data_IF_559985514075
#
_entry.id   IF_559985514075
#
_cell.length_a   1.000
_cell.length_b   1.000
_cell.length_c   1.000
_cell.angle_alpha   90.00
_cell.angle_beta   90.00
_cell.angle_gamma   90.00
#
_symmetry.space_group_name_H-M   'P 1'
#
loop_
_entity.id
_entity.type
_entity.pdbx_description
1 polymer ?
#
# COMPACT_ATOMS: atom_id res chain seq x y z
N UNK A 1 -37.80 -34.10 -61.01
CA UNK A 1 -37.84 -33.09 -60.36
C UNK A 1 -37.00 -32.76 -58.93
N UNK A 2 -35.46 -31.95 -59.23
CA UNK A 2 -35.41 -31.70 -57.80
C UNK A 2 -35.84 -30.85 -57.39
N UNK A 3 -35.16 -29.69 -56.67
CA UNK A 3 -34.26 -29.33 -55.82
C UNK A 3 -33.87 -28.71 -54.68
N UNK A 4 -32.29 -29.13 -54.13
CA UNK A 4 -31.49 -28.57 -53.34
C UNK A 4 -32.08 -28.37 -51.81
N UNK A 5 -31.14 -29.30 -50.87
CA UNK A 5 -30.19 -28.20 -50.23
C UNK A 5 -30.76 -28.38 -48.99
N UNK A 6 -30.03 -28.51 -47.46
CA UNK A 6 -28.89 -27.93 -47.69
C UNK A 6 -27.78 -29.08 -46.38
N UNK A 7 -26.32 -29.50 -46.41
CA UNK A 7 -25.85 -30.00 -45.21
C UNK A 7 -26.11 -29.78 -43.67
N UNK A 8 -25.73 -30.74 -42.62
CA UNK A 8 -25.71 -29.80 -41.55
C UNK A 8 -24.14 -29.23 -41.36
N UNK A 9 -24.41 -28.09 -41.75
CA UNK A 9 -23.90 -26.79 -41.22
C UNK A 9 -22.92 -26.74 -39.69
N UNK A 10 -21.89 -27.31 -39.30
CA UNK A 10 -21.19 -26.85 -38.25
C UNK A 10 -21.83 -25.83 -37.68
N UNK A 11 -22.98 -25.84 -36.59
CA UNK A 11 -23.06 -24.84 -35.25
C UNK A 11 -21.26 -24.92 -34.69
N UNK A 12 -20.73 -24.04 -35.10
CA UNK A 12 -19.23 -23.81 -34.24
C UNK A 12 -19.64 -23.34 -33.31
N UNK A 13 -19.63 -24.35 -32.11
CA UNK A 13 -19.03 -23.58 -30.85
C UNK A 13 -17.96 -22.02 -30.78
N UNK A 14 -18.97 -20.78 -30.85
CA UNK A 14 -18.39 -20.08 -30.46
C UNK A 14 -17.46 -20.06 -29.00
N UNK A 15 -16.44 -20.81 -29.17
CA UNK A 15 -15.19 -20.65 -28.72
C UNK A 15 -15.01 -19.21 -28.44
N UNK A 16 -15.16 -18.15 -27.40
CA UNK A 16 -15.14 -16.88 -26.95
C UNK A 16 -13.70 -17.68 -26.65
N UNK A 17 -12.82 -17.09 -27.36
CA UNK A 17 -11.23 -17.15 -27.46
C UNK A 17 -11.14 -16.37 -26.34
N UNK A 18 -10.08 -15.88 -25.40
CA UNK A 18 -9.88 -15.39 -24.45
C UNK A 18 -10.05 -13.58 -24.66
N UNK A 19 -11.19 -13.39 -24.64
CA UNK A 19 -11.44 -12.37 -24.36
C UNK A 19 -10.05 -10.92 -24.24
N UNK A 20 -9.46 -10.71 -24.88
CA UNK A 20 -8.13 -10.00 -24.77
C UNK A 20 -8.55 -8.89 -23.59
N UNK A 21 -7.95 -8.04 -22.35
CA UNK A 21 -7.72 -7.75 -21.85
C UNK A 21 -8.41 -6.22 -22.08
N UNK A 22 -9.50 -5.88 -20.88
CA UNK A 22 -10.37 -4.95 -20.97
C UNK A 22 -9.64 -3.61 -20.59
N UNK A 23 -9.16 -2.69 -21.60
CA UNK A 23 -8.77 -1.53 -21.46
C UNK A 23 -9.26 -0.60 -19.98
N UNK A 24 -10.66 -0.84 -19.63
CA UNK A 24 -11.29 -0.16 -18.93
C UNK A 24 -10.84 -0.80 -17.60
N UNK A 25 -10.96 -1.94 -17.23
CA UNK A 25 -10.91 -2.77 -16.11
C UNK A 25 -8.99 -2.26 -15.59
N UNK A 26 -7.90 -2.25 -16.82
CA UNK A 26 -6.69 -1.83 -16.13
C UNK A 26 -6.78 -0.59 -15.70
N UNK A 27 -7.48 0.42 -16.51
CA UNK A 27 -7.60 1.69 -16.27
C UNK A 27 -8.20 2.00 -15.11
N UNK A 28 -9.50 1.23 -14.37
CA UNK A 28 -9.63 1.21 -13.18
C UNK A 28 -8.62 0.61 -11.83
N UNK A 29 -7.75 -0.47 -12.52
CA UNK A 29 -6.66 -1.13 -11.72
C UNK A 29 -5.98 -0.26 -11.36
N UNK A 30 -5.40 0.43 -12.41
CA UNK A 30 -3.75 1.51 -12.25
C UNK A 30 -4.59 2.58 -11.43
N UNK A 31 -5.60 3.06 -11.98
CA UNK A 31 -6.48 4.31 -10.89
C UNK A 31 -6.69 3.50 -9.27
N UNK A 32 -7.44 2.64 -9.25
CA UNK A 32 -6.84 1.84 -7.80
C UNK A 32 -5.16 1.71 -7.26
N UNK A 33 -4.39 1.94 -8.05
CA UNK A 33 -2.72 1.40 -7.64
C UNK A 33 -2.65 3.19 -7.72
N UNK A 34 -3.40 3.92 -7.86
CA UNK A 34 -2.67 5.41 -7.34
C UNK A 34 -2.19 6.20 -9.06
N UNK A 35 -2.52 5.87 -10.42
CA UNK A 35 -2.43 6.39 -11.08
C UNK A 35 -3.18 7.14 -11.73
N UNK A 36 -2.77 8.10 -12.00
CA UNK A 36 -3.56 9.47 -12.61
C UNK A 36 -4.50 9.04 -13.42
N UNK A 37 -5.60 9.44 -13.38
CA UNK A 37 -6.62 8.80 -14.27
C UNK A 37 -6.55 9.16 -15.86
N UNK A 38 -5.48 9.90 -16.49
CA UNK A 38 -4.97 10.57 -17.88
C UNK A 38 -3.42 9.51 -18.33
N UNK A 39 -2.66 9.18 -16.88
CA UNK A 39 -1.68 8.21 -16.99
C UNK A 39 -2.02 6.65 -17.28
N UNK A 40 -3.18 6.05 -16.09
CA UNK A 40 -3.70 5.28 -16.41
C UNK A 40 -4.25 4.82 -17.72
N UNK A 41 -5.45 5.71 -18.57
CA UNK A 41 -5.92 5.75 -19.42
C UNK A 41 -4.67 5.33 -21.02
N UNK A 42 -3.70 5.92 -20.77
CA UNK A 42 -2.70 5.84 -22.10
C UNK A 42 -1.39 4.28 -21.52
N UNK A 43 -1.77 4.31 -20.44
CA UNK A 43 -1.07 3.31 -20.04
C UNK A 43 -1.64 1.96 -20.40
N UNK A 44 -2.79 1.84 -20.02
CA UNK A 44 -3.62 0.64 -20.68
C UNK A 44 -3.61 0.96 -22.31
N UNK A 45 -3.71 2.09 -23.35
CA UNK A 45 -4.25 2.06 -24.45
C UNK A 45 -2.43 1.17 -24.63
N UNK A 46 -1.62 1.63 -24.50
CA UNK A 46 -0.34 1.17 -24.63
C UNK A 46 0.01 -0.22 -24.38
N UNK A 47 -0.47 -0.88 -23.48
CA UNK A 47 -0.24 -1.95 -23.40
C UNK A 47 -1.21 -2.75 -23.67
N UNK A 48 -2.71 -2.57 -24.48
CA UNK A 48 -3.85 -3.21 -25.24
C UNK A 48 -2.87 -3.49 -26.57
N UNK A 49 -1.73 -3.58 -27.32
CA UNK A 49 -1.16 -3.90 -28.25
C UNK A 49 -0.54 -4.95 -28.51
N UNK A 50 -0.39 -5.52 -27.09
CA UNK A 50 0.78 -6.74 -26.82
C UNK A 50 -0.06 -8.00 -27.16
N UNK A 51 0.22 -8.94 -27.58
CA UNK A 51 -0.65 -10.29 -27.65
C UNK A 51 -0.72 -11.10 -26.49
N UNK A 52 0.26 -11.23 -25.66
CA UNK A 52 0.28 -11.67 -24.52
C UNK A 52 0.25 -11.27 -23.19
N UNK A 53 -0.61 -12.05 -22.08
CA UNK A 53 -0.55 -11.39 -20.85
C UNK A 53 0.94 -10.88 -20.34
N UNK A 54 2.22 -11.68 -20.80
CA UNK A 54 3.28 -11.43 -20.23
C UNK A 54 3.84 -10.06 -20.84
N UNK A 55 3.89 -9.46 -22.21
CA UNK A 55 4.15 -8.96 -23.36
C UNK A 55 3.73 -7.54 -22.27
N UNK A 56 1.86 -7.89 -22.35
CA UNK A 56 1.60 -6.49 -21.47
C UNK A 56 2.12 -6.36 -20.26
N UNK A 57 2.17 -7.07 -19.20
CA UNK A 57 2.60 -6.40 -18.05
C UNK A 57 3.85 -5.99 -18.37
N UNK A 58 5.00 -5.93 -19.32
CA UNK A 58 5.89 -5.28 -19.25
C UNK A 58 5.49 -4.21 -19.94
N UNK A 59 4.97 -3.64 -20.80
CA UNK A 59 4.42 -2.87 -21.44
C UNK A 59 3.65 -2.05 -20.61
N UNK A 60 2.81 -2.33 -19.90
CA UNK A 60 2.44 -1.90 -18.92
C UNK A 60 3.85 -1.18 -17.81
N UNK A 61 4.16 -1.98 -17.16
CA UNK A 61 5.79 -1.44 -16.23
C UNK A 61 6.30 -0.42 -17.67
N UNK A 62 6.98 -0.71 -18.53
CA UNK A 62 7.91 0.45 -19.06
C UNK A 62 6.95 1.70 -19.55
N UNK A 63 5.39 1.65 -19.59
CA UNK A 63 5.11 2.90 -19.60
C UNK A 63 4.32 3.27 -18.43
N UNK A 64 4.44 2.90 -17.06
CA UNK A 64 4.24 3.65 -16.40
C UNK A 64 5.37 4.51 -16.10
N UNK A 65 7.30 3.35 -15.98
CA UNK A 65 8.35 3.80 -15.53
C UNK A 65 8.44 5.22 -16.81
N UNK A 66 8.08 5.47 -17.83
CA UNK A 66 8.11 6.17 -18.90
C UNK A 66 7.60 7.97 -18.34
N UNK A 67 6.16 7.42 -17.69
CA UNK A 67 5.30 9.06 -17.19
C UNK A 67 5.39 9.17 -16.28
N UNK A 68 6.25 8.17 -15.25
CA UNK A 68 7.17 8.86 -14.09
C UNK A 68 8.66 9.70 -13.93
N UNK A 69 8.71 9.35 -15.14
CA UNK A 69 10.48 10.22 -15.94
C UNK A 69 9.88 11.40 -16.23
N UNK A 70 8.69 11.87 -17.64
CA UNK A 70 8.52 12.76 -17.86
C UNK A 70 8.19 14.17 -16.98
N UNK A 71 8.15 13.72 -16.03
CA UNK A 71 8.26 14.52 -14.56
C UNK A 71 9.16 15.55 -13.97
N UNK A 72 10.13 15.54 -14.85
CA UNK A 72 11.69 15.43 -13.96
C UNK A 72 12.25 16.55 -15.02
N UNK A 73 12.18 17.72 -15.48
CA UNK A 73 13.70 18.23 -15.69
C UNK A 73 13.80 19.60 -14.43
N UNK A 74 15.01 20.47 -14.66
CA UNK A 74 16.56 19.99 -13.82
C UNK A 74 16.14 21.42 -12.70
N UNK A 75 16.32 21.85 -11.93
CA UNK A 75 17.29 22.81 -10.54
C UNK A 75 16.56 22.14 -9.39
N UNK A 76 17.82 22.44 -8.28
CA UNK A 76 18.80 22.87 -8.30
C UNK A 76 19.66 21.91 -7.42
N UNK A 77 21.17 22.49 -7.76
CA UNK A 77 22.13 21.46 -6.98
C UNK A 77 23.04 22.15 -5.72
N UNK A 78 23.14 21.56 -4.75
CA UNK A 78 24.34 22.03 -3.77
C UNK A 78 23.55 22.91 -2.51
N UNK A 79 23.53 22.24 -1.40
CA UNK A 79 24.36 22.71 0.05
C UNK A 79 24.52 21.70 0.65
N UNK A 80 25.93 20.90 0.76
CA UNK A 80 25.82 20.66 1.70
C UNK A 80 26.43 21.29 3.19
N UNK A 81 25.92 21.05 4.28
CA UNK A 81 26.69 21.50 5.73
C UNK A 81 25.87 20.66 6.59
N UNK A 82 27.45 19.79 7.27
CA UNK A 82 27.61 18.92 8.30
C UNK A 82 26.85 19.31 9.88
N UNK A 83 26.05 19.33 10.26
CA UNK A 83 25.49 19.95 11.75
C UNK A 83 24.60 18.90 12.60
N UNK A 84 25.69 18.15 13.25
CA UNK A 84 25.42 17.46 14.93
C UNK A 84 23.35 17.66 14.90
N UNK A 85 23.35 16.02 15.91
CA UNK A 85 22.28 15.58 16.32
C UNK A 85 21.85 16.51 17.42
N UNK A 86 20.88 16.99 17.38
CA UNK A 86 19.71 17.31 18.08
C UNK A 86 18.30 16.89 18.10
N UNK A 87 18.33 16.14 19.07
CA UNK A 87 16.87 15.55 19.99
C UNK A 87 16.19 17.02 19.98
N UNK A 88 16.17 17.82 19.40
CA UNK A 88 14.87 18.36 19.51
C UNK A 88 13.28 18.16 19.41
N UNK A 89 13.05 18.44 20.75
CA UNK A 89 11.67 18.12 21.36
C UNK A 89 10.68 19.11 20.45
N UNK A 90 10.07 18.76 19.14
CA UNK A 90 9.27 19.39 18.24
C UNK A 90 8.36 19.20 19.08
N UNK A 91 7.44 21.15 19.26
CA UNK A 91 6.53 21.59 20.18
C UNK A 91 5.57 20.20 19.78
N UNK A 92 4.57 19.47 20.56
CA UNK A 92 3.73 18.53 20.53
C UNK A 92 2.35 18.86 19.54
N UNK A 93 2.44 18.61 18.51
CA UNK A 93 1.51 18.88 17.54
C UNK A 93 0.25 17.86 18.20
N UNK A 94 -0.66 18.87 19.09
CA UNK A 94 -1.89 18.19 18.81
C UNK A 94 -3.30 18.47 18.09
N UNK A 95 -4.20 17.06 18.29
CA UNK A 95 -5.22 16.80 17.33
C UNK A 95 -6.16 17.71 17.77
N UNK A 96 -7.00 18.00 16.77
CA UNK A 96 -8.07 19.00 16.75
C UNK A 96 -9.01 18.82 17.56
N UNK A 97 -8.63 17.57 18.79
CA UNK A 97 -9.99 16.71 19.46
C UNK A 97 -9.50 16.46 20.74
N UNK A 98 -10.11 16.61 21.48
CA UNK A 98 -9.83 15.97 22.83
C UNK A 98 -10.27 14.66 23.10
N UNK A 99 -11.91 14.26 23.06
CA UNK A 99 -12.64 13.03 22.99
C UNK A 99 -13.21 12.69 21.96
N UNK A 100 -13.76 11.66 22.16
CA UNK A 100 -14.37 10.29 20.70
C UNK A 100 -15.43 11.65 19.97
N UNK A 101 -16.60 12.00 21.07
CA UNK A 101 -17.55 12.73 20.56
C UNK A 101 -16.85 14.55 20.13
N UNK A 102 -16.17 14.92 20.66
CA UNK A 102 -15.38 15.77 19.66
C UNK A 102 -15.04 15.46 18.24
N UNK A 103 -14.14 14.62 18.26
CA UNK A 103 -13.60 14.18 17.27
C UNK A 103 -14.55 13.52 16.27
N UNK A 104 -16.34 13.04 16.56
CA UNK A 104 -17.34 12.40 15.52
C UNK A 104 -17.84 13.82 14.85
N UNK A 105 -17.62 15.14 16.19
CA UNK A 105 -18.55 16.45 15.36
C UNK A 105 -17.61 16.90 14.26
N UNK A 106 -16.12 16.70 14.64
CA UNK A 106 -15.09 17.42 13.90
C UNK A 106 -15.47 16.46 12.59
N UNK A 107 -15.07 15.72 12.50
CA UNK A 107 -15.20 14.66 11.11
C UNK A 107 -16.28 14.31 10.75
N UNK A 108 -17.20 15.01 10.96
CA UNK A 108 -18.89 15.04 10.45
C UNK A 108 -18.60 16.76 9.93
N UNK A 109 -17.86 17.48 10.26
CA UNK A 109 -17.81 18.99 9.96
C UNK A 109 -16.96 19.10 8.99
N UNK A 110 -16.11 18.06 8.24
CA UNK A 110 -14.73 18.07 7.13
C UNK A 110 -15.79 18.23 5.99
N UNK A 111 -14.99 18.52 5.18
CA UNK A 111 -15.40 18.80 3.93
C UNK A 111 -15.30 17.76 3.20
N UNK A 112 -15.69 17.48 2.00
CA UNK A 112 -15.57 16.39 0.56
C UNK A 112 -14.86 16.97 -0.79
N UNK A 113 -14.18 17.90 -0.71
CA UNK A 113 -13.12 18.52 -2.02
C UNK A 113 -11.97 17.94 -1.66
N UNK A 114 -11.21 17.82 -2.66
CA UNK A 114 -9.85 17.13 -2.77
C UNK A 114 -9.29 18.23 -3.83
N UNK A 115 -8.22 18.64 -3.77
CA UNK A 115 -6.95 18.72 -5.28
C UNK A 115 -7.10 17.95 -5.59
N UNK A 116 -7.44 18.26 -7.04
CA UNK A 116 -7.49 17.70 -8.44
C UNK A 116 -6.31 16.32 -8.94
N UNK A 117 -5.07 16.66 -8.36
CA UNK A 117 -4.14 15.63 -8.45
C UNK A 117 -3.94 14.91 -7.27
N UNK A 118 -5.05 14.98 -6.39
CA UNK A 118 -5.16 14.47 -4.93
C UNK A 118 -4.50 12.63 -4.74
N UNK A 119 -3.49 12.84 -4.23
CA UNK A 119 -3.10 11.51 -3.57
C UNK A 119 -3.03 10.98 -2.53
N UNK A 120 -4.18 9.52 -2.43
CA UNK A 120 -4.26 9.32 -0.44
C UNK A 120 -2.61 9.18 0.39
N UNK A 121 -2.88 10.17 1.22
CA UNK A 121 -1.69 10.02 1.64
C UNK A 121 -1.63 8.51 2.67
N UNK A 122 -0.15 8.37 2.97
CA UNK A 122 0.53 7.07 3.46
C UNK A 122 -0.22 6.48 4.47
N UNK A 123 -0.90 7.35 5.61
CA UNK A 123 -1.26 7.68 7.06
C UNK A 123 -3.06 6.87 6.60
N UNK A 124 -3.76 7.43 5.92
CA UNK A 124 -5.00 7.06 5.05
C UNK A 124 -5.08 5.71 4.33
N UNK A 125 -3.86 5.45 3.41
CA UNK A 125 -3.78 3.84 3.28
C UNK A 125 -3.20 2.90 4.53
N UNK A 126 -2.09 3.38 5.32
CA UNK A 126 -2.18 2.59 6.65
C UNK A 126 -3.40 2.02 7.11
N UNK A 127 -4.10 2.84 8.19
CA UNK A 127 -5.53 3.08 8.06
C UNK A 127 -6.18 1.96 7.89
N UNK A 128 -6.40 1.36 6.34
CA UNK A 128 -6.51 -0.09 6.17
C UNK A 128 -7.75 -0.40 6.85
N UNK A 129 -8.80 0.11 7.15
CA UNK A 129 -10.24 -0.24 7.52
C UNK A 129 -10.94 1.07 7.03
N UNK A 130 -11.29 0.55 5.90
CA UNK A 130 -12.86 0.64 4.99
C UNK A 130 -13.49 2.06 5.34
N UNK A 131 -12.80 2.82 3.99
CA UNK A 131 -14.13 3.94 4.14
C UNK A 131 -15.49 3.73 4.07
N UNK A 132 -15.92 2.21 4.80
CA UNK A 132 -16.91 1.52 5.22
C UNK A 132 -17.62 2.15 6.95
N UNK A 133 -18.69 2.69 6.47
CA UNK A 133 -19.17 3.61 7.87
C UNK A 133 -19.54 2.77 9.52
N UNK A 134 -18.99 2.97 10.13
CA UNK A 134 -19.44 2.46 11.60
C UNK A 134 -18.67 2.81 12.78
N UNK A 135 -19.34 3.45 13.64
CA UNK A 135 -18.78 3.74 15.16
C UNK A 135 -17.15 3.12 15.51
N UNK A 136 -17.15 2.14 15.11
CA UNK A 136 -16.28 0.99 15.39
C UNK A 136 -14.92 1.72 14.61
N UNK A 137 -15.28 2.39 13.36
CA UNK A 137 -14.62 2.39 12.24
C UNK A 137 -14.03 3.94 12.66
N UNK A 138 -15.11 4.38 13.36
CA UNK A 138 -14.55 5.99 13.68
C UNK A 138 -14.22 6.05 14.64
N UNK A 139 -13.82 4.75 16.00
CA UNK A 139 -13.32 5.02 17.05
C UNK A 139 -11.42 4.70 16.66
N UNK A 140 -11.54 3.56 15.97
CA UNK A 140 -10.36 3.51 15.15
C UNK A 140 -9.24 4.06 14.78
N UNK A 141 -10.12 5.60 13.93
CA UNK A 141 -9.26 6.76 13.14
C UNK A 141 -9.25 7.73 14.70
N UNK A 142 -10.13 7.96 15.97
CA UNK A 142 -9.73 8.98 16.52
C UNK A 142 -8.66 8.08 17.36
N UNK A 143 -8.89 7.22 17.77
CA UNK A 143 -7.19 6.51 18.81
C UNK A 143 -6.37 6.57 17.62
N UNK A 144 -5.89 6.28 16.34
CA UNK A 144 -4.85 6.94 15.39
C UNK A 144 -4.82 8.06 15.54
N UNK A 145 -5.47 9.14 15.54
CA UNK A 145 -5.25 10.51 15.02
C UNK A 145 -4.91 11.47 16.85
N UNK A 146 -5.21 10.87 17.33
CA UNK A 146 -4.55 11.35 18.98
C UNK A 146 -3.31 10.41 19.23
N UNK A 147 -2.57 9.48 18.30
CA UNK A 147 -1.21 9.19 18.38
C UNK A 147 -0.77 9.63 17.40
N UNK A 148 -1.35 10.03 16.56
CA UNK A 148 -0.77 11.11 14.95
C UNK A 148 -1.41 12.20 14.46
N UNK A 149 -1.21 13.44 15.83
CA UNK A 149 -2.20 14.75 15.53
C UNK A 149 -1.94 15.29 14.32
N UNK A 150 -0.28 15.18 13.88
CA UNK A 150 -0.17 15.94 12.26
C UNK A 150 -0.98 15.31 11.06
N UNK A 151 -1.39 13.62 11.02
CA UNK A 151 -1.93 13.34 10.34
C UNK A 151 -3.67 14.09 10.39
N UNK A 152 -4.17 14.48 11.73
CA UNK A 152 -4.99 14.67 11.71
C UNK A 152 -5.69 16.53 10.75
N UNK A 153 -4.55 16.71 11.03
CA UNK A 153 -4.29 18.55 10.75
C UNK A 153 -3.85 18.10 9.27
N UNK A 154 -3.13 17.30 8.33
CA UNK A 154 -3.56 16.79 7.43
C UNK A 154 -4.41 16.45 6.78
N UNK A 155 -5.33 15.55 7.27
CA UNK A 155 -6.96 14.93 7.46
C UNK A 155 -7.85 16.37 6.90
N UNK A 156 -8.25 16.96 7.63
CA UNK A 156 -8.21 18.61 7.52
C UNK A 156 -8.24 19.39 6.55
N UNK A 157 -6.89 19.77 5.96
CA UNK A 157 -6.28 20.39 5.09
C UNK A 157 -6.96 19.71 3.49
N UNK A 158 -6.74 18.13 3.42
CA UNK A 158 -6.84 17.48 2.31
C UNK A 158 -8.45 17.84 1.95
N UNK A 159 -9.40 17.67 2.56
CA UNK A 159 -10.66 17.60 2.93
C UNK A 159 -11.38 18.60 2.64
N UNK A 160 -10.84 20.31 2.52
CA UNK A 160 -10.98 21.09 2.45
C UNK A 160 -10.02 21.72 0.84
N UNK A 161 -9.22 20.83 0.00
CA UNK A 161 -9.04 20.90 -1.02
C UNK A 161 -7.69 20.98 -1.29
N UNK A 162 -6.84 21.11 -0.18
CA UNK A 162 -5.10 21.29 0.21
C UNK A 162 -4.63 20.07 -0.42
N UNK A 163 -3.16 20.50 -0.95
CA UNK A 163 -2.31 18.81 -1.34
C UNK A 163 -2.27 18.26 0.33
N UNK A 164 -1.81 16.85 0.56
CA UNK A 164 -1.33 16.30 1.34
C UNK A 164 0.00 16.97 1.90
N UNK A 165 0.48 17.09 3.00
CA UNK A 165 1.69 17.63 3.56
C UNK A 165 2.47 16.32 4.03
N UNK A 166 1.49 15.16 4.08
CA UNK A 166 2.32 13.71 4.39
C UNK A 166 2.87 12.99 2.98
N UNK A 167 3.52 11.84 3.66
CA UNK A 167 3.87 11.26 2.25
C UNK A 167 2.80 10.64 1.50
N UNK A 168 2.97 10.17 -0.07
CA UNK A 168 1.58 9.58 -0.69
C UNK A 168 2.46 8.44 -1.80
N UNK A 169 3.57 8.12 -1.51
CA UNK A 169 4.17 7.37 -2.17
C UNK A 169 4.61 6.04 -1.62
N UNK A 170 3.83 5.61 -0.61
CA UNK A 170 3.83 3.91 0.20
C UNK A 170 5.24 4.27 0.41
N UNK A 171 5.94 5.34 1.25
CA UNK A 171 7.52 4.81 1.60
C UNK A 171 7.49 4.67 2.88
N UNK A 172 6.46 5.10 3.99
CA UNK A 172 6.19 5.19 5.27
C UNK A 172 5.32 3.70 5.33
N UNK A 173 4.65 3.03 4.21
CA UNK A 173 3.73 2.00 4.27
C UNK A 173 4.84 0.28 4.50
N UNK A 174 6.36 0.78 4.60
CA UNK A 174 7.07 -0.58 4.59
C UNK A 174 7.38 -0.91 6.24
N UNK A 175 7.06 -2.50 6.17
CA UNK A 175 7.11 -3.26 7.50
C UNK A 175 8.38 -3.98 7.41
N UNK A 176 8.97 -4.61 6.52
CA UNK A 176 10.33 -5.43 6.55
C UNK A 176 11.52 -4.18 6.80
N UNK A 177 12.41 -5.43 7.79
CA UNK A 177 13.70 -4.26 7.98
C UNK A 177 14.73 -4.55 7.09
N UNK A 178 14.97 -3.94 5.91
CA UNK A 178 16.08 -3.25 5.45
C UNK A 178 16.99 -3.79 5.96
N UNK A 179 17.93 -3.19 6.86
CA UNK A 179 18.99 -3.34 6.97
C UNK A 179 19.36 -5.06 8.05
N UNK A 180 18.37 -5.89 7.86
CA UNK A 180 18.17 -7.37 8.25
C UNK A 180 18.45 -7.89 6.83
N UNK A 181 18.40 -7.35 6.07
CA UNK A 181 18.48 -7.90 4.51
C UNK A 181 20.04 -7.82 3.66
N UNK A 182 19.91 -8.72 3.01
CA UNK A 182 21.30 -8.67 2.19
C UNK A 182 21.36 -7.17 1.88
N UNK A 183 22.45 -6.79 1.34
CA UNK A 183 23.04 -5.81 0.56
C UNK A 183 22.19 -4.99 -0.85
N UNK A 184 22.44 -6.67 -1.18
CA UNK A 184 22.20 -6.10 -2.47
C UNK A 184 20.11 -5.86 -3.19
N UNK A 185 19.68 -6.78 -1.82
CA UNK A 185 18.58 -6.53 -2.22
C UNK A 185 17.84 -5.26 -1.46
N UNK A 186 18.86 -5.12 -0.41
CA UNK A 186 18.22 -3.59 0.48
C UNK A 186 18.26 -2.54 -0.53
N UNK A 187 19.90 -2.61 -1.06
CA UNK A 187 19.51 -1.32 -2.41
C UNK A 187 18.49 -1.40 -3.38
N UNK A 188 18.10 -2.67 -3.64
CA UNK A 188 16.96 -2.83 -4.86
C UNK A 188 15.79 -2.12 -4.24
N UNK A 189 15.42 -2.44 -3.09
CA UNK A 189 13.85 -2.18 -2.44
C UNK A 189 14.05 -0.47 -2.26
N UNK A 190 15.08 -0.27 -1.99
CA UNK A 190 15.34 1.05 -1.79
C UNK A 190 14.62 2.17 -3.23
N UNK A 191 15.01 1.62 -4.21
CA UNK A 191 15.17 2.33 -5.53
C UNK A 191 13.85 1.55 -6.23
N UNK A 192 13.09 0.99 -5.58
CA UNK A 192 11.74 -0.07 -6.17
C UNK A 192 11.01 -0.38 -4.60
N UNK A 193 10.64 0.59 -4.29
CA UNK A 193 9.64 0.44 -3.16
C UNK A 193 8.43 -0.08 -3.51
N UNK A 194 7.93 -0.04 -5.00
CA UNK A 194 6.33 -0.44 -5.07
C UNK A 194 6.72 -2.33 -5.35
N UNK A 195 8.16 -2.52 -5.47
CA UNK A 195 8.13 -3.84 -5.59
C UNK A 195 8.31 -4.39 -3.77
N UNK A 196 8.72 -3.99 -2.97
CA UNK A 196 8.92 -3.95 -1.79
C UNK A 196 7.05 -4.46 -1.46
N UNK A 197 6.13 -3.30 -1.63
CA UNK A 197 5.19 -3.78 -0.73
C UNK A 197 4.28 -4.19 -2.10
N UNK A 198 4.60 -5.10 -3.04
CA UNK A 198 4.13 -5.98 -3.64
C UNK A 198 4.33 -7.29 -2.75
N UNK A 199 6.03 -7.64 -2.31
CA UNK A 199 6.04 -8.87 -1.67
C UNK A 199 5.28 -8.65 -0.30
N UNK A 200 5.42 -8.04 0.33
CA UNK A 200 4.50 -7.21 1.83
C UNK A 200 2.86 -7.53 1.79
N UNK A 201 2.45 -6.58 0.62
CA UNK A 201 1.31 -7.20 0.74
C UNK A 201 0.50 -8.63 0.13
N UNK A 202 1.47 -9.62 -0.58
CA UNK A 202 1.58 -11.06 -0.91
C UNK A 202 1.98 -11.88 0.42
N UNK A 203 2.14 -11.22 0.97
CA UNK A 203 2.66 -11.89 2.51
C UNK A 203 3.87 -12.99 2.06
N UNK A 204 4.89 -12.30 1.52
CA UNK A 204 5.53 -13.25 1.01
C UNK A 204 6.84 -12.63 1.47
N UNK A 205 8.12 -13.04 1.98
CA UNK A 205 9.23 -12.77 2.43
C UNK A 205 9.92 -11.89 1.16
N UNK A 206 10.23 -10.78 1.16
CA UNK A 206 10.55 -9.85 0.55
C UNK A 206 12.68 -10.47 0.42
N UNK A 207 13.43 -10.88 0.57
CA UNK A 207 14.49 -11.43 -0.24
C UNK A 207 14.00 -12.88 -0.87
N UNK A 208 13.37 -13.61 -0.38
CA UNK A 208 13.02 -14.57 -1.02
C UNK A 208 12.41 -14.16 -2.04
N UNK A 209 11.52 -13.25 -2.36
CA UNK A 209 10.90 -13.03 -3.39
C UNK A 209 12.13 -12.49 -4.64
N UNK A 210 12.83 -11.58 -4.08
CA UNK A 210 13.60 -10.80 -4.64
C UNK A 210 14.59 -11.94 -5.56
N UNK A 211 14.77 -12.82 -4.91
CA UNK A 211 16.03 -14.13 -4.89
C UNK A 211 14.98 -14.91 -6.35
N UNK A 212 13.44 -15.06 -6.18
CA UNK A 212 12.87 -15.72 -7.52
C UNK A 212 13.31 -14.97 -8.56
N UNK A 213 13.06 -13.70 -8.50
CA UNK A 213 13.03 -12.39 -9.87
C UNK A 213 14.46 -12.74 -10.09
N UNK A 214 15.40 -12.96 -9.67
CA UNK A 214 16.64 -12.89 -10.19
C UNK A 214 17.03 -14.64 -10.66
N UNK A 215 15.99 -15.01 -10.80
CA UNK A 215 16.20 -17.07 -10.88
C UNK A 215 17.27 -17.39 -10.01
N UNK A 216 17.43 -17.03 -9.00
CA UNK A 216 18.41 -17.95 -7.14
C UNK A 216 17.45 -18.30 -6.17
N UNK A 217 16.00 -18.09 -6.20
CA UNK A 217 15.52 -19.29 -5.06
C UNK A 217 15.33 -20.14 -5.13
N UNK A 218 15.86 -21.25 -4.13
CA UNK A 218 15.87 -22.39 -4.81
C UNK A 218 14.60 -23.06 -3.69
N UNK A 219 13.35 -22.97 -4.34
CA UNK A 219 11.97 -23.24 -4.43
C UNK A 219 11.56 -24.61 -4.55
N UNK A 220 11.15 -25.78 -4.40
CA UNK A 220 11.42 -27.14 -4.25
C UNK A 220 10.34 -27.21 -5.61
N UNK A 221 10.98 -28.29 -6.71
CA UNK A 221 10.19 -28.65 -7.94
C UNK A 221 8.59 -28.77 -8.00
N UNK A 222 8.10 -29.39 -7.01
CA UNK A 222 6.82 -29.54 -6.68
C UNK A 222 6.26 -29.01 -5.70
N UNK A 223 6.56 -27.83 -5.18
CA UNK A 223 5.49 -26.40 -5.06
C UNK A 223 5.19 -25.58 -5.35
N UNK A 224 4.00 -25.41 -4.91
CA UNK A 224 3.51 -23.88 -5.75
C UNK A 224 4.70 -22.65 -4.79
N UNK A 225 5.04 -22.29 -6.15
CA UNK A 225 6.03 -20.88 -5.86
C UNK A 225 5.69 -19.73 -4.73
N UNK A 226 4.62 -19.79 -5.16
CA UNK A 226 4.01 -18.40 -4.45
C UNK A 226 3.26 -18.64 -3.01
N UNK A 227 2.67 -19.85 -2.82
CA UNK A 227 2.29 -20.28 -1.56
C UNK A 227 3.64 -21.11 -0.58
N UNK A 228 5.07 -21.27 -1.33
CA UNK A 228 5.91 -21.59 -0.70
C UNK A 228 6.82 -19.84 -0.11
N UNK A 229 6.55 -19.02 -0.99
CA UNK A 229 7.02 -18.01 -0.50
C UNK A 229 6.72 -17.38 1.01
N UNK A 230 4.95 -17.58 0.58
CA UNK A 230 4.06 -17.20 1.66
C UNK A 230 4.32 -17.61 3.13
N UNK A 231 5.48 -18.83 3.12
CA UNK A 231 5.22 -19.91 4.43
C UNK A 231 6.81 -19.96 4.73
N UNK A 232 7.70 -19.51 4.00
CA UNK A 232 9.05 -19.24 4.44
C UNK A 232 9.69 -17.74 4.17
N UNK A 233 10.64 -17.82 5.49
CA UNK A 233 11.53 -16.25 4.75
C UNK A 233 12.95 -16.73 4.97
N UNK A 234 13.42 -15.42 5.07
CA UNK A 234 15.30 -16.25 4.25
C UNK A 234 15.50 -15.76 5.74
N UNK A 235 16.68 -16.15 6.03
CA UNK A 235 17.63 -15.93 7.07
C UNK A 235 19.42 -16.02 6.75
N UNK A 236 19.87 -15.26 7.40
CA UNK A 236 21.25 -15.68 7.30
C UNK A 236 21.63 -16.79 7.51
N UNK A 237 21.40 -17.70 8.21
CA UNK A 237 21.90 -19.41 8.11
C UNK A 237 20.27 -20.06 7.51
N UNK A 238 20.22 -19.66 6.67
CA UNK A 238 19.15 -20.34 5.22
C UNK A 238 17.79 -20.03 5.25
N UNK A 239 16.87 -20.61 4.15
CA UNK A 239 15.71 -20.35 4.44
C UNK A 239 15.00 -21.15 5.63
N UNK A 240 13.98 -20.62 6.43
CA UNK A 240 13.22 -21.26 7.18
C UNK A 240 11.52 -21.60 7.41
N UNK A 241 10.25 -22.14 7.63
CA UNK A 241 9.57 -22.19 7.71
C UNK A 241 8.70 -20.98 8.11
N UNK A 242 7.88 -20.44 8.35
CA UNK A 242 7.45 -18.82 8.43
C UNK A 242 6.42 -18.76 8.40
N UNK A 243 5.27 -18.39 9.00
CA UNK A 243 3.83 -17.82 8.56
C UNK A 243 4.02 -16.27 8.65
N UNK A 244 4.64 -15.66 7.10
CA UNK A 244 4.71 -14.48 6.72
C UNK A 244 3.50 -13.60 6.89
N UNK A 245 2.18 -14.57 6.44
CA UNK A 245 1.17 -13.67 6.93
C UNK A 245 0.74 -13.14 8.21
N UNK A 246 0.85 -13.76 9.40
CA UNK A 246 1.56 -13.28 10.69
C UNK A 246 1.73 -12.70 11.24
N UNK A 247 2.94 -12.82 10.71
CA UNK A 247 4.78 -11.94 10.88
C UNK A 247 4.48 -10.52 10.90
N UNK A 248 4.05 -10.29 9.26
CA UNK A 248 3.80 -9.02 8.88
C UNK A 248 2.77 -8.52 9.44
N UNK A 249 1.37 -8.86 9.51
CA UNK A 249 0.19 -8.99 10.07
C UNK A 249 0.47 -7.58 10.95
N UNK A 250 1.41 -8.28 12.12
CA UNK A 250 1.87 -8.22 13.36
C UNK A 250 3.06 -6.73 13.24
N UNK A 251 3.62 -7.23 12.29
CA UNK A 251 5.10 -6.03 12.10
C UNK A 251 4.71 -4.55 11.94
N UNK A 252 5.41 -3.63 12.29
CA UNK A 252 4.92 -2.29 12.84
C UNK A 252 5.36 -2.06 11.58
N UNK A 253 4.74 -0.68 10.72
CA UNK A 253 5.21 -0.07 9.89
C UNK A 253 7.20 0.90 10.46
N UNK A 254 7.54 0.73 9.34
CA UNK A 254 9.16 1.27 9.59
C UNK A 254 9.63 2.20 8.72
N UNK A 255 8.63 2.32 7.77
CA UNK A 255 9.19 3.26 6.44
C UNK A 255 10.74 2.81 6.20
N UNK A 256 10.36 3.05 4.60
CA UNK A 256 12.31 2.88 3.48
C UNK A 256 13.29 3.21 4.29
N UNK A 257 13.27 4.14 5.07
CA UNK A 257 14.65 4.75 5.85
C UNK A 257 15.01 4.06 7.39
N UNK A 258 13.62 2.88 7.39
CA UNK A 258 13.92 2.19 8.64
C UNK A 258 14.25 2.89 9.99
N UNK A 259 14.36 4.30 10.20
CA UNK A 259 14.19 5.14 10.80
C UNK A 259 12.98 5.54 11.61
N UNK A 260 11.84 5.38 10.98
CA UNK A 260 10.49 5.48 11.22
C UNK A 260 10.05 4.74 12.25
N UNK A 261 10.49 4.66 13.33
CA UNK A 261 10.97 3.32 14.48
C UNK A 261 8.36 3.75 14.78
N UNK A 262 8.02 2.64 13.78
CA UNK A 262 6.50 2.44 13.95
C UNK A 262 6.07 3.72 13.54
N UNK A 263 6.13 4.34 12.38
CA UNK A 263 5.38 5.51 11.75
C UNK A 263 3.70 5.97 11.89
N UNK A 264 3.46 4.59 11.92
CA UNK A 264 1.84 4.30 11.95
C UNK A 264 1.58 3.12 13.34
N UNK A 265 2.29 3.39 14.47
CA UNK A 265 1.40 2.80 15.42
C UNK A 265 0.14 2.62 15.62
N UNK A 266 -0.66 1.42 15.31
CA UNK A 266 -2.20 1.47 15.31
C UNK A 266 -1.95 0.90 16.96
N UNK A 267 -3.60 1.36 17.50
CA UNK A 267 -3.76 0.70 18.97
C UNK A 267 -4.48 -0.77 18.39
N UNK A 268 -4.31 -1.55 19.82
CA UNK A 268 -4.47 -2.90 19.64
C UNK A 268 -5.27 -3.26 20.89
N UNK A 269 -6.05 -4.65 19.92
CA UNK A 269 -6.59 -4.82 21.29
C UNK A 269 -6.56 -5.93 22.28
N UNK A 270 -6.88 -5.66 23.28
CA UNK A 270 -6.29 -6.49 24.23
C UNK A 270 -7.00 -7.69 24.55
N UNK A 271 -6.35 -9.03 24.10
CA UNK A 271 -7.28 -10.47 24.08
C UNK A 271 -7.95 -10.80 25.15
N UNK A 272 -7.46 -10.23 26.30
CA UNK A 272 -7.95 -10.50 27.77
C UNK A 272 -9.53 -9.89 27.82
N UNK A 273 -9.37 -8.76 27.72
CA UNK A 273 -10.37 -7.71 28.35
C UNK A 273 -11.32 -7.06 26.87
N UNK A 274 -10.77 -7.70 25.97
CA UNK A 274 -11.38 -6.83 24.26
C UNK A 274 -11.56 -5.84 24.72
N UNK A 275 -10.77 -4.85 25.28
CA UNK A 275 -10.55 -3.12 25.30
C UNK A 275 -9.70 -2.93 24.01
N UNK A 276 -9.76 -1.77 23.79
CA UNK A 276 -8.70 -1.42 22.89
C UNK A 276 -7.38 -0.13 23.80
N UNK A 277 -6.42 -0.52 23.40
CA UNK A 277 -5.02 -0.07 24.08
C UNK A 277 -4.72 0.99 23.03
N UNK A 278 -4.39 2.17 24.20
CA UNK A 278 -3.75 2.70 22.86
C UNK A 278 -2.21 3.12 23.19
N UNK A 279 -1.39 3.69 22.53
CA UNK A 279 0.13 3.37 22.85
C UNK A 279 0.57 4.00 24.10
N UNK A 280 -0.19 4.98 24.81
CA UNK A 280 0.39 5.35 26.07
C UNK A 280 -0.49 4.44 27.37
N UNK A 281 -1.03 2.93 26.67
CA UNK A 281 -1.70 2.05 27.88
C UNK A 281 -2.83 2.42 27.78
N UNK A 282 -3.31 3.40 27.62
CA UNK A 282 -4.73 3.77 27.94
C UNK A 282 -6.01 2.49 27.34
N UNK A 283 -7.03 1.93 28.14
CA UNK A 283 -7.52 1.19 27.33
C UNK A 283 -9.13 2.12 27.16
N UNK A 284 -9.81 1.44 26.28
CA UNK A 284 -10.98 2.02 25.88
C UNK A 284 -11.71 1.01 25.51
N UNK A 285 -13.42 1.08 25.31
CA UNK A 285 -13.98 0.36 24.94
C UNK A 285 -14.61 0.72 23.76
N UNK A 286 -14.04 -0.64 22.65
CA UNK A 286 -14.17 -0.78 21.36
C UNK A 286 -15.68 -0.06 20.79
N UNK A 287 -16.91 0.05 21.35
CA UNK A 287 -18.00 0.29 21.04
C UNK A 287 -18.52 1.37 21.19
N UNK A 288 -18.01 2.27 22.80
CA UNK A 288 -18.27 3.33 22.95
C UNK A 288 -17.01 4.29 23.14
N UNK A 289 -16.20 4.10 23.16
CA UNK A 289 -14.95 4.73 22.93
C UNK A 289 -14.24 5.55 24.47
N UNK A 290 -15.05 5.16 25.37
CA UNK A 290 -15.01 5.76 26.66
C UNK A 290 -13.51 5.00 27.43
N UNK A 291 -12.99 5.69 28.23
CA UNK A 291 -11.77 4.86 28.74
C UNK A 291 -12.19 3.81 29.91
N UNK A 292 -11.60 2.77 29.45
CA UNK A 292 -12.16 1.21 30.10
C UNK A 292 -11.37 1.03 31.30
N UNK A 293 -12.04 0.63 32.25
CA UNK A 293 -10.89 0.58 33.49
C UNK A 293 -10.50 -0.44 33.69
#
# INVERSE_FOLDING_TARGET
MGPRGATPSAAAGATEGPKMIDISQVSSLLQSLGVSGAAASKAAERAAGSSDAAGFLKQLQSSLAELASEKKSPADAASATSAASSHATKPAVQAPFESFEEFRAWEKGLGNTFAADYQAPDYVRAMGMCRMGGEAEAFGRYTFFKNHPECAIDYQAVRSGAPSQMPTDGSTLVKSDLSAMPTETASYYRKNPGALLMAEGFNMDPTLFKQRLDGKADIPTDANASEWLMQHKWTANGVVANDNRATLAQAPFRGLDGNGTSTYRLARMDPGTGALVDLDGRRYDPRTGDAAV
#
